data_IF_831290016134
#
_entry.id   IF_831290016134
#
_cell.length_a   1.000
_cell.length_b   1.000
_cell.length_c   1.000
_cell.angle_alpha   90.00
_cell.angle_beta   90.00
_cell.angle_gamma   90.00
#
_symmetry.space_group_name_H-M   'P 1'
#
loop_
_entity.id
_entity.type
_entity.pdbx_description
1 polymer ?
#
# COMPACT_ATOMS: atom_id res chain seq x y z
N UNK A 1 -1.74 -25.03 9.99
CA UNK A 1 -1.99 -23.23 10.10
C UNK A 1 -1.99 -23.38 11.57
N UNK A 2 -1.24 -21.85 12.26
CA UNK A 2 -2.00 -21.37 13.13
C UNK A 2 -3.29 -20.51 13.57
N UNK A 3 -3.74 -20.89 14.77
CA UNK A 3 -4.81 -19.67 14.72
C UNK A 3 -4.75 -18.88 15.81
N UNK A 4 -4.69 -17.68 16.10
CA UNK A 4 -4.92 -17.09 17.11
C UNK A 4 -6.16 -16.60 17.37
N UNK A 5 -6.82 -16.85 18.49
CA UNK A 5 -7.67 -16.02 19.17
C UNK A 5 -7.76 -14.12 19.13
N UNK A 6 -8.34 -13.78 18.81
CA UNK A 6 -8.52 -12.47 19.05
C UNK A 6 -10.25 -11.95 19.28
N UNK A 7 -10.04 -10.92 20.31
CA UNK A 7 -11.50 -10.37 20.56
C UNK A 7 -11.40 -8.94 20.17
N UNK A 8 -12.10 -8.01 19.03
CA UNK A 8 -12.14 -7.20 18.36
C UNK A 8 -13.12 -6.04 19.00
N UNK A 9 -14.29 -6.81 19.41
CA UNK A 9 -15.18 -5.82 20.67
C UNK A 9 -16.04 -5.66 18.90
N UNK A 10 -17.70 -5.46 19.75
CA UNK A 10 -18.86 -5.83 19.24
C UNK A 10 -19.21 -4.70 17.31
N UNK A 11 -17.92 -3.70 17.20
CA UNK A 11 -18.40 -3.11 16.06
C UNK A 11 -17.53 -3.40 15.12
N UNK A 12 -16.37 -4.76 15.29
CA UNK A 12 -15.49 -5.36 14.33
C UNK A 12 -15.76 -6.54 14.12
N UNK A 13 -16.73 -6.78 15.29
CA UNK A 13 -17.83 -8.54 14.90
C UNK A 13 -18.80 -8.50 13.69
N UNK A 14 -19.44 -7.06 14.05
CA UNK A 14 -20.63 -6.32 13.47
C UNK A 14 -20.49 -6.67 12.36
N UNK A 15 -19.31 -5.97 11.88
CA UNK A 15 -18.51 -5.62 10.74
C UNK A 15 -17.87 -7.10 9.97
N UNK A 16 -17.50 -7.74 10.49
CA UNK A 16 -16.90 -8.88 10.25
C UNK A 16 -18.20 -9.89 9.64
N UNK A 17 -19.13 -9.73 10.52
CA UNK A 17 -20.38 -10.72 10.26
C UNK A 17 -20.75 -10.37 8.85
N UNK A 18 -21.37 -9.03 8.88
CA UNK A 18 -21.75 -8.46 7.87
C UNK A 18 -21.62 -8.67 6.64
N UNK A 19 -19.80 -8.91 6.15
CA UNK A 19 -19.11 -9.22 4.95
C UNK A 19 -18.92 -10.39 4.66
N UNK A 20 -19.46 -11.79 5.79
CA UNK A 20 -19.44 -13.13 5.83
C UNK A 20 -21.08 -13.54 5.31
N UNK A 21 -21.87 -12.67 5.76
CA UNK A 21 -23.20 -12.94 5.49
C UNK A 21 -23.93 -11.84 4.01
N UNK A 22 -22.86 -11.14 3.26
CA UNK A 22 -23.24 -10.61 2.24
C UNK A 22 -22.61 -11.68 1.08
N UNK A 23 -21.83 -12.92 1.44
CA UNK A 23 -21.22 -13.67 0.75
C UNK A 23 -20.08 -13.11 0.33
N UNK A 24 -19.28 -11.88 0.54
CA UNK A 24 -17.96 -11.47 0.12
C UNK A 24 -16.79 -12.17 0.60
N UNK A 25 -17.26 -13.14 1.65
CA UNK A 25 -15.93 -13.88 2.54
C UNK A 25 -16.66 -15.27 2.96
N UNK A 26 -15.46 -15.98 2.58
CA UNK A 26 -16.54 -17.19 3.36
C UNK A 26 -15.86 -17.55 4.58
N UNK A 27 -15.13 -16.54 5.11
CA UNK A 27 -15.04 -16.61 7.02
C UNK A 27 -14.83 -15.66 7.73
N UNK A 28 -14.66 -16.09 8.80
CA UNK A 28 -14.26 -14.16 9.52
C UNK A 28 -12.77 -14.51 9.33
N UNK A 29 -12.03 -15.53 9.28
CA UNK A 29 -10.99 -15.61 9.35
C UNK A 29 -10.14 -15.44 8.18
N UNK A 30 -11.16 -14.63 6.98
CA UNK A 30 -10.88 -14.50 5.81
C UNK A 30 -10.50 -13.29 5.61
N UNK A 31 -11.64 -12.15 6.16
CA UNK A 31 -12.13 -10.63 6.33
C UNK A 31 -10.44 -10.62 7.09
N UNK A 32 -10.11 -10.86 8.07
CA UNK A 32 -9.08 -10.36 8.60
C UNK A 32 -8.02 -10.50 8.00
N UNK A 33 -8.11 -11.50 7.67
CA UNK A 33 -6.32 -11.65 6.55
C UNK A 33 -6.08 -10.78 5.51
N UNK A 34 -7.59 -10.39 4.80
CA UNK A 34 -7.75 -9.73 3.61
C UNK A 34 -7.04 -8.47 4.40
N UNK A 35 -8.02 -7.76 5.57
CA UNK A 35 -7.22 -6.46 6.45
C UNK A 35 -6.19 -6.44 6.41
N UNK A 36 -5.83 -7.47 7.32
CA UNK A 36 -3.89 -7.18 7.60
C UNK A 36 -3.47 -7.22 6.05
N UNK A 37 -3.55 -7.78 4.65
CA UNK A 37 -2.84 -7.64 3.56
C UNK A 37 -3.01 -6.11 3.04
N UNK A 38 -4.40 -5.55 3.00
CA UNK A 38 -4.40 -4.28 2.88
C UNK A 38 -3.56 -3.51 4.05
N UNK A 39 -3.43 -3.29 4.63
CA UNK A 39 -2.55 -2.87 5.64
C UNK A 39 -1.34 -2.40 5.47
N UNK A 40 -0.85 -3.92 5.19
CA UNK A 40 0.94 -4.12 5.00
C UNK A 40 1.12 -3.27 3.80
N UNK A 41 0.01 -3.84 2.61
CA UNK A 41 0.35 -3.07 1.26
C UNK A 41 0.70 -1.54 1.63
N UNK A 42 -0.78 -0.99 2.08
CA UNK A 42 -0.43 0.50 2.64
C UNK A 42 0.88 1.21 3.14
N UNK A 43 1.14 -0.01 4.59
CA UNK A 43 2.56 0.16 5.47
C UNK A 43 3.71 -0.04 4.65
N UNK A 44 4.13 -0.76 3.53
CA UNK A 44 5.15 -0.65 2.36
C UNK A 44 4.97 0.63 1.50
N UNK A 45 4.01 1.03 0.72
CA UNK A 45 3.58 2.02 0.30
C UNK A 45 4.28 3.24 0.84
N UNK A 46 3.92 3.86 2.10
CA UNK A 46 4.35 5.00 3.32
C UNK A 46 5.54 4.72 3.40
N UNK A 47 6.22 3.38 3.14
CA UNK A 47 7.57 3.53 3.94
C UNK A 47 8.52 3.81 2.27
N UNK A 48 8.28 2.94 1.11
CA UNK A 48 8.73 3.79 -0.12
C UNK A 48 8.89 4.86 -0.41
N UNK A 49 7.68 5.54 0.19
CA UNK A 49 7.14 7.20 -0.65
C UNK A 49 8.08 8.07 0.96
N UNK A 50 8.33 7.57 1.88
CA UNK A 50 9.41 8.23 2.87
C UNK A 50 10.58 8.02 2.79
N UNK A 51 11.05 7.11 2.03
CA UNK A 51 12.47 6.73 1.39
C UNK A 51 12.82 7.74 0.64
N UNK A 52 11.74 8.02 -0.33
CA UNK A 52 12.28 8.29 -1.80
C UNK A 52 11.92 9.88 -1.30
N UNK A 53 11.21 10.40 -0.98
CA UNK A 53 11.33 11.29 -0.05
C UNK A 53 12.62 12.38 0.40
N UNK A 54 12.89 11.06 1.48
CA UNK A 54 14.58 11.61 2.28
C UNK A 54 15.57 11.64 1.46
N UNK A 55 15.39 10.69 0.48
CA UNK A 55 16.57 10.71 -0.94
C UNK A 55 16.49 11.97 -1.73
N UNK A 56 15.10 12.40 -2.15
CA UNK A 56 15.46 13.76 -2.91
C UNK A 56 15.01 14.95 -1.96
N UNK A 57 14.63 15.23 -0.72
CA UNK A 57 15.34 16.40 0.21
C UNK A 57 16.68 16.74 0.47
N UNK A 58 17.48 15.63 0.62
CA UNK A 58 19.27 15.13 0.56
C UNK A 58 19.77 15.62 -0.95
N UNK A 59 19.21 14.90 -1.81
CA UNK A 59 19.92 15.21 -3.30
C UNK A 59 19.36 17.41 -3.18
N UNK A 60 18.04 17.36 -3.19
CA UNK A 60 17.90 18.83 -3.12
C UNK A 60 18.86 20.00 -2.01
N UNK A 61 18.77 19.71 -1.38
CA UNK A 61 20.05 19.82 -0.44
C UNK A 61 21.38 20.29 -0.54
N UNK A 62 21.96 19.48 -1.62
CA UNK A 62 22.74 19.32 -2.15
C UNK A 62 23.34 20.19 -3.91
N UNK A 63 21.53 20.86 -4.17
CA UNK A 63 21.37 21.10 -5.24
C UNK A 63 21.46 19.98 -6.31
N UNK A 64 20.92 18.92 -6.09
CA UNK A 64 20.95 18.00 -7.37
C UNK A 64 19.77 18.05 -7.66
N UNK A 65 19.28 18.65 -8.77
CA UNK A 65 17.87 18.90 -9.89
C UNK A 65 18.27 18.11 -10.68
N UNK A 66 17.14 17.43 -11.30
CA UNK A 66 17.17 17.21 -13.05
C UNK A 66 16.76 18.62 -13.30
N UNK A 67 17.99 18.49 -14.44
CA UNK A 67 18.27 19.46 -15.48
C UNK A 67 17.55 19.45 -16.55
N UNK A 68 16.36 20.36 -17.26
CA UNK A 68 16.16 20.15 -18.24
C UNK A 68 14.83 18.89 -18.35
N UNK A 69 14.69 18.71 -17.21
CA UNK A 69 12.62 18.32 -17.22
C UNK A 69 11.72 18.14 -18.70
N UNK A 70 11.46 17.23 -19.29
CA UNK A 70 10.68 17.28 -20.18
C UNK A 70 9.79 15.78 -19.97
N UNK A 71 8.17 16.28 -20.27
CA UNK A 71 7.69 14.99 -19.77
C UNK A 71 7.68 14.20 -21.15
N UNK A 72 7.76 15.17 -22.45
CA UNK A 72 7.96 14.06 -23.77
C UNK A 72 8.87 13.76 -24.16
N UNK A 73 10.27 13.90 -23.36
CA UNK A 73 11.63 13.07 -23.44
C UNK A 73 11.52 12.10 -22.39
N UNK A 74 10.65 12.09 -21.43
CA UNK A 74 10.37 10.74 -20.46
C UNK A 74 9.38 9.68 -21.35
N UNK A 75 8.60 10.69 -22.13
CA UNK A 75 7.49 9.12 -22.83
C UNK A 75 8.25 9.07 -24.45
N UNK A 76 9.27 9.51 -25.03
CA UNK A 76 9.91 9.15 -25.92
C UNK A 76 10.93 8.17 -25.72
N UNK A 77 11.45 8.22 -24.41
CA UNK A 77 12.32 7.45 -24.04
C UNK A 77 11.79 6.11 -23.68
N UNK A 78 10.98 6.22 -23.01
CA UNK A 78 9.88 4.89 -22.76
C UNK A 78 9.49 3.98 -23.64
N UNK A 79 9.17 4.39 -25.28
CA UNK A 79 8.70 4.07 -26.12
C UNK A 79 9.73 2.97 -27.08
N UNK A 80 11.11 3.47 -26.65
CA UNK A 80 12.48 3.01 -27.18
C UNK A 80 13.10 1.48 -26.49
N UNK A 81 12.57 0.84 -25.40
CA UNK A 81 12.98 0.18 -24.56
C UNK A 81 11.96 -1.41 -24.58
N UNK A 82 11.39 -1.27 -25.32
CA UNK A 82 9.80 -2.76 -25.89
C UNK A 82 10.89 -3.61 -27.75
#
# INVERSE_FOLDING_TARGET
MATTKLNLGDRWEAFIDSEVSCGRYGSPSEVVRDALRQMEARQRTLEALRTHLAEGETQAYRGEFVQDYSVEAILASSEQGA
#
